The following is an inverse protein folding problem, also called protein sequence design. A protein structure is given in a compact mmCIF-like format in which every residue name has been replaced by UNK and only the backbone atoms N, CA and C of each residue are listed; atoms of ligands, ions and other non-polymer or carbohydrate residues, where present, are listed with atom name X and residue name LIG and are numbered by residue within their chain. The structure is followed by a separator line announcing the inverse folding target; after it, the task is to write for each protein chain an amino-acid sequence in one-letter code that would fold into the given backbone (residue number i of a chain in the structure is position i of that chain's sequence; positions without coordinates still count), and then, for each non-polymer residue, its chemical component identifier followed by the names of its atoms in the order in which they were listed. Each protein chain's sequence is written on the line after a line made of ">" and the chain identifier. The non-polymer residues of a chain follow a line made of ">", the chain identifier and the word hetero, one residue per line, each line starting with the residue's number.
data_IF_927160605262
#
_entry.id   IF_927160605262
#
_cell.length_a   1.000
_cell.length_b   1.000
_cell.length_c   1.000
_cell.angle_alpha   90.00
_cell.angle_beta   90.00
_cell.angle_gamma   90.00
#
_symmetry.space_group_name_H-M   'P 1'
#
loop_
_entity.id
_entity.type
_entity.pdbx_description
1 polymer ?
#
# COMPACT_ATOMS: atom_id res chain seq x y z
N UNK A 1 -21.93 -5.14 13.46
CA UNK A 1 -22.03 -6.46 13.33
C UNK A 1 -22.07 -6.70 14.50
N UNK A 2 -22.21 -6.61 15.56
CA UNK A 2 -22.49 -7.39 16.77
C UNK A 2 -23.68 -7.46 16.93
N UNK A 3 -24.49 -6.74 16.83
CA UNK A 3 -25.86 -6.37 16.46
C UNK A 3 -26.45 -7.27 15.51
N UNK A 4 -26.24 -7.67 14.04
CA UNK A 4 -26.55 -8.45 13.12
C UNK A 4 -25.87 -10.00 13.39
N UNK A 5 -24.27 -9.85 14.22
CA UNK A 5 -24.55 -11.02 14.24
C UNK A 5 -25.31 -11.78 15.08
N UNK A 6 -25.74 -11.30 15.90
CA UNK A 6 -26.66 -11.55 17.82
C UNK A 6 -28.13 -11.96 17.31
N UNK A 7 -28.46 -11.49 16.11
CA UNK A 7 -29.49 -11.78 14.69
C UNK A 7 -30.77 -10.66 15.55
N UNK A 8 -29.99 -9.80 16.03
CA UNK A 8 -30.87 -8.10 16.66
C UNK A 8 -31.20 -7.44 15.27
N UNK A 9 -32.67 -7.50 14.65
CA UNK A 9 -32.90 -6.54 14.00
C UNK A 9 -32.68 -5.03 14.08
N UNK A 10 -33.43 -4.49 13.13
CA UNK A 10 -33.45 -2.73 13.20
C UNK A 10 -34.50 -1.95 14.05
N UNK A 11 -35.91 -3.34 14.13
CA UNK A 11 -36.71 -2.61 15.17
C UNK A 11 -36.12 -3.07 16.52
N UNK A 12 -35.07 -3.81 17.05
CA UNK A 12 -34.57 -3.45 18.18
C UNK A 12 -33.57 -2.87 18.78
N UNK A 13 -32.54 -2.51 17.36
CA UNK A 13 -31.43 -1.31 17.51
C UNK A 13 -31.70 -0.03 17.00
N UNK A 14 -33.04 0.24 16.45
CA UNK A 14 -33.07 1.87 16.08
C UNK A 14 -32.14 2.51 15.19
N UNK A 15 -31.18 1.64 14.49
CA UNK A 15 -30.39 2.55 13.78
C UNK A 15 -30.87 2.02 12.92
N UNK A 16 -30.63 2.56 11.66
CA UNK A 16 -31.35 2.96 10.04
C UNK A 16 -33.14 1.64 10.19
N UNK A 17 -33.65 2.80 9.84
CA UNK A 17 -34.59 2.24 9.96
C UNK A 17 -35.41 1.42 8.22
N UNK A 18 -35.66 0.72 8.53
CA UNK A 18 -36.01 -0.22 6.75
C UNK A 18 -37.48 0.14 6.60
N UNK A 19 -38.49 0.78 7.83
CA UNK A 19 -39.71 1.15 7.61
C UNK A 19 -39.93 2.51 8.06
N UNK A 20 -40.47 3.71 7.51
CA UNK A 20 -40.92 5.13 8.09
C UNK A 20 -42.17 5.31 8.19
N UNK A 21 -42.49 5.77 8.81
CA UNK A 21 -44.02 6.67 8.80
C UNK A 21 -43.86 7.77 7.93
N UNK A 22 -44.75 8.36 6.92
CA UNK A 22 -44.46 9.51 6.15
C UNK A 22 -46.13 10.29 6.27
N UNK A 23 -46.25 11.11 6.47
CA UNK A 23 -47.02 12.26 6.73
C UNK A 23 -47.41 13.19 5.30
N UNK A 24 -48.40 13.06 5.29
CA UNK A 24 -48.52 13.56 4.15
C UNK A 24 -50.38 14.43 3.99
N UNK A 25 -50.12 15.93 3.42
CA UNK A 25 -51.01 16.73 3.83
C UNK A 25 -52.06 16.77 2.35
N UNK A 26 -53.21 16.72 2.42
CA UNK A 26 -54.23 16.40 1.96
C UNK A 26 -55.11 17.84 1.81
N UNK A 27 -55.41 18.82 0.72
CA UNK A 27 -56.51 20.18 1.22
C UNK A 27 -57.51 19.14 0.33
N UNK A 28 -58.96 18.98 0.73
CA UNK A 28 -60.36 18.87 0.50
C UNK A 28 -61.31 19.54 0.54
N UNK A 29 -61.79 21.05 0.01
CA UNK A 29 -63.20 21.48 0.61
C UNK A 29 -62.36 22.47 1.24
N UNK A 30 -61.20 22.94 0.96
CA UNK A 30 -61.02 24.06 2.01
C UNK A 30 -60.38 23.69 3.08
N UNK A 31 -60.10 22.51 3.86
CA UNK A 31 -59.47 21.79 4.90
C UNK A 31 -58.47 21.26 4.86
N UNK A 32 -57.55 21.53 5.67
CA UNK A 32 -55.96 20.47 5.67
C UNK A 32 -56.55 19.37 6.23
N UNK A 33 -56.35 18.10 5.57
CA UNK A 33 -56.51 16.76 6.28
C UNK A 33 -55.42 16.30 6.01
N UNK A 34 -54.43 15.40 7.41
CA UNK A 34 -53.49 15.07 7.93
C UNK A 34 -53.78 13.40 7.48
N UNK A 35 -53.08 12.34 6.80
CA UNK A 35 -52.72 11.41 6.96
C UNK A 35 -51.68 10.51 6.81
N UNK A 36 -51.04 9.71 7.88
CA UNK A 36 -50.00 8.73 8.17
C UNK A 36 -49.73 7.99 7.69
N UNK A 37 -49.13 7.18 6.40
CA UNK A 37 -48.63 5.58 5.79
C UNK A 37 -46.81 5.29 5.89
N UNK A 38 -47.13 4.08 5.81
CA UNK A 38 -46.15 3.50 5.79
C UNK A 38 -45.22 3.23 5.12
N UNK A 39 -44.17 3.68 4.81
CA UNK A 39 -43.28 3.61 3.88
C UNK A 39 -41.72 2.73 3.97
N UNK A 40 -41.44 1.60 3.07
CA UNK A 40 -40.83 1.06 3.14
C UNK A 40 -39.19 1.22 2.53
N UNK A 41 -38.14 1.69 3.54
CA UNK A 41 -36.71 2.67 2.83
C UNK A 41 -35.76 1.48 2.06
N UNK A 42 -36.02 0.61 0.63
CA UNK A 42 -35.26 -0.41 0.21
C UNK A 42 -33.99 0.53 0.15
N UNK A 43 -33.39 1.94 -0.17
CA UNK A 43 -32.20 2.13 -0.19
C UNK A 43 -31.23 1.72 1.19
N UNK A 44 -32.30 1.61 2.27
CA UNK A 44 -31.17 1.76 3.99
C UNK A 44 -31.11 0.22 3.83
N UNK A 45 -31.80 -0.80 3.05
CA UNK A 45 -31.82 -2.01 3.32
C UNK A 45 -30.74 -2.54 2.18
N UNK A 46 -30.36 -1.91 1.16
CA UNK A 46 -29.39 -2.06 0.43
C UNK A 46 -27.94 -1.56 0.80
N UNK A 47 -28.04 -0.36 1.87
CA UNK A 47 -26.74 -0.17 2.54
C UNK A 47 -26.21 -0.90 3.18
N UNK A 48 -26.80 -1.69 4.24
CA UNK A 48 -26.99 -2.55 5.00
C UNK A 48 -26.26 -3.81 4.49
N UNK A 49 -26.43 -4.27 3.32
CA UNK A 49 -25.49 -5.25 2.93
C UNK A 49 -24.03 -4.82 1.78
N UNK A 50 -24.38 -3.93 1.02
CA UNK A 50 -23.02 -3.40 0.50
C UNK A 50 -22.02 -2.86 1.69
N UNK A 51 -22.51 -2.55 2.90
CA UNK A 51 -21.69 -2.56 4.12
C UNK A 51 -21.04 -3.19 4.24
N UNK A 52 -21.92 -4.54 4.67
CA UNK A 52 -21.17 -6.14 5.57
C UNK A 52 -20.25 -5.85 4.28
N UNK A 53 -20.45 -6.39 2.95
CA UNK A 53 -19.72 -6.66 2.48
C UNK A 53 -17.75 -5.80 1.88
N UNK A 54 -18.36 -4.50 2.00
CA UNK A 54 -17.07 -3.32 1.50
C UNK A 54 -16.59 -4.01 3.19
N UNK A 55 -17.12 -3.62 4.26
CA UNK A 55 -16.02 -3.97 5.52
C UNK A 55 -15.21 -5.12 5.55
N UNK A 56 -15.79 -6.65 4.96
CA UNK A 56 -14.67 -7.85 4.74
C UNK A 56 -14.16 -7.36 3.51
N UNK A 57 -14.28 -6.79 2.93
CA UNK A 57 -13.72 -6.05 1.67
C UNK A 57 -11.96 -5.19 1.88
N UNK A 58 -12.57 -4.23 2.53
CA UNK A 58 -11.50 -3.40 3.65
C UNK A 58 -10.55 -4.10 4.53
N UNK A 59 -10.68 -4.97 5.18
CA UNK A 59 -10.38 -5.51 6.31
C UNK A 59 -9.18 -6.74 5.45
N UNK A 60 -9.61 -7.19 4.33
CA UNK A 60 -9.08 -8.24 3.10
C UNK A 60 -8.05 -7.32 2.88
N UNK A 61 -8.17 -5.77 1.99
CA UNK A 61 -7.50 -4.94 1.79
C UNK A 61 -6.39 -5.02 2.38
N UNK A 62 -6.13 -4.43 4.14
CA UNK A 62 -5.86 -3.65 5.06
C UNK A 62 -4.45 -4.62 5.20
N UNK A 63 -5.50 -6.01 5.31
CA UNK A 63 -4.42 -7.02 5.89
C UNK A 63 -3.35 -7.20 4.05
N UNK A 64 -4.13 -7.35 3.11
CA UNK A 64 -2.83 -7.30 2.18
C UNK A 64 -1.57 -6.46 2.36
N UNK A 65 -2.30 -4.93 2.10
CA UNK A 65 -1.44 -3.68 2.39
C UNK A 65 -0.33 -3.69 3.35
N UNK A 66 -0.52 -4.17 5.07
CA UNK A 66 0.20 -4.27 5.98
C UNK A 66 1.02 -6.00 5.65
N UNK A 67 0.82 -6.78 5.04
CA UNK A 67 1.89 -7.56 4.74
C UNK A 67 2.55 -7.21 3.24
N UNK A 68 2.00 -6.81 2.87
CA UNK A 68 3.63 -5.94 1.13
C UNK A 68 3.93 -4.97 2.23
N UNK A 69 3.79 -4.20 3.06
CA UNK A 69 4.47 -2.63 4.02
C UNK A 69 5.30 -3.99 4.92
N UNK A 70 5.09 -4.66 5.68
CA UNK A 70 6.25 -5.70 6.58
C UNK A 70 7.54 -6.50 5.63
N UNK A 71 6.85 -6.80 3.97
CA UNK A 71 7.37 -7.26 3.10
C UNK A 71 8.47 -6.41 2.76
N UNK A 72 8.30 -5.25 2.36
CA UNK A 72 9.44 -4.26 2.10
C UNK A 72 9.95 -3.59 3.28
N UNK A 73 9.46 -3.31 4.34
CA UNK A 73 10.58 -3.04 5.34
C UNK A 73 11.48 -3.83 5.77
N UNK A 74 11.19 -5.44 5.86
CA UNK A 74 11.90 -6.79 5.87
C UNK A 74 12.69 -6.01 5.20
N UNK A 75 12.59 -6.36 4.16
CA UNK A 75 13.62 -6.37 2.80
C UNK A 75 14.57 -5.16 2.16
N UNK A 76 14.23 -4.14 3.05
CA UNK A 76 14.67 -2.70 3.04
C UNK A 76 15.44 -2.65 4.49
N UNK A 77 15.23 -3.24 5.22
CA UNK A 77 16.06 -3.19 6.81
C UNK A 77 17.27 -4.09 6.57
N UNK A 78 16.97 -5.20 6.06
CA UNK A 78 17.95 -6.68 6.46
C UNK A 78 19.16 -5.99 5.68
N UNK A 79 20.49 -5.65 6.20
CA UNK A 79 21.63 -5.41 5.10
C UNK A 79 21.84 -6.45 4.54
N UNK A 80 21.83 -7.38 4.78
CA UNK A 80 22.58 -8.79 4.48
C UNK A 80 21.82 -8.87 2.63
N UNK A 81 20.23 -8.77 3.08
CA UNK A 81 19.28 -8.66 1.58
C UNK A 81 19.88 -7.29 0.75
N UNK A 82 20.28 -6.29 1.10
CA UNK A 82 20.69 -5.28 0.72
C UNK A 82 21.51 -5.83 -0.38
N UNK A 83 22.70 -6.38 0.35
CA UNK A 83 24.05 -6.54 -0.38
C UNK A 83 24.21 -7.83 -1.59
N UNK A 84 22.97 -8.87 -1.24
CA UNK A 84 22.81 -9.79 -2.12
C UNK A 84 22.39 -9.21 -3.46
N UNK A 85 21.25 -8.44 -3.10
CA UNK A 85 20.48 -7.47 -4.60
C UNK A 85 21.64 -7.28 -5.24
N UNK A 86 22.33 -6.23 -4.65
CA UNK A 86 22.83 -4.75 -5.37
C UNK A 86 24.32 -5.64 -6.04
N UNK A 87 24.56 -6.77 -5.18
CA UNK A 87 25.74 -7.80 -5.59
C UNK A 87 25.32 -8.22 -7.22
N UNK A 88 23.98 -9.24 -7.17
CA UNK A 88 23.52 -9.73 -8.31
C UNK A 88 23.44 -8.74 -9.32
N UNK A 89 23.38 -7.20 -9.29
CA UNK A 89 23.09 -6.57 -10.38
C UNK A 89 25.01 -6.33 -11.01
N UNK A 90 25.61 -6.43 -9.62
CA UNK A 90 27.20 -5.85 -10.14
C UNK A 90 28.06 -6.85 -10.58
N UNK A 91 27.38 -8.01 -10.51
CA UNK A 91 28.57 -9.32 -10.52
C UNK A 91 28.23 -9.38 -12.19
N UNK A 92 26.98 -8.43 -13.02
CA UNK A 92 27.64 -8.82 -14.56
C UNK A 92 28.57 -7.63 -15.22
N UNK A 93 29.45 -7.29 -14.59
CA UNK A 93 29.93 -5.75 -15.16
C UNK A 93 31.24 -6.49 -14.89
N UNK A 94 31.60 -5.86 -16.06
CA UNK A 94 33.04 -6.41 -16.32
C UNK A 94 34.06 -5.97 -15.68
N UNK A 95 34.63 -6.75 -14.77
CA UNK A 95 36.03 -6.54 -13.62
C UNK A 95 35.41 -6.48 -12.20
N UNK A 96 34.42 -6.87 -12.40
CA UNK A 96 33.54 -7.27 -10.71
C UNK A 96 34.45 -8.13 -10.17
N UNK A 97 35.05 -8.96 -10.85
CA UNK A 97 35.66 -10.57 -10.14
C UNK A 97 37.48 -9.83 -9.04
N UNK A 98 37.40 -8.54 -9.76
CA UNK A 98 37.96 -8.04 -8.43
C UNK A 98 38.15 -6.96 -7.68
N UNK A 99 36.96 -6.66 -7.69
CA UNK A 99 36.41 -6.58 -6.16
C UNK A 99 36.14 -6.71 -5.26
N UNK A 100 36.88 -6.08 -4.04
CA UNK A 100 37.01 -6.58 -2.77
C UNK A 100 35.09 -6.53 -1.85
N UNK A 101 35.18 -7.47 -1.34
CA UNK A 101 33.84 -7.81 -0.43
C UNK A 101 33.72 -6.66 0.47
N UNK A 102 34.78 -5.62 0.50
CA UNK A 102 34.63 -4.54 1.82
C UNK A 102 34.44 -3.14 0.89
N UNK A 103 35.17 -3.28 -0.31
CA UNK A 103 34.40 -2.27 -1.53
C UNK A 103 32.94 -2.02 -1.41
N UNK A 104 32.36 -3.53 -2.18
CA UNK A 104 30.82 -3.43 -2.32
C UNK A 104 30.27 -3.00 -1.27
N UNK A 105 30.88 -3.86 0.00
CA UNK A 105 30.02 -3.86 1.30
C UNK A 105 29.51 -1.63 1.87
N UNK A 106 31.11 -1.10 1.50
CA UNK A 106 31.61 0.17 1.69
C UNK A 106 30.54 1.35 0.56
N UNK A 107 29.92 0.62 -1.26
CA UNK A 107 29.49 1.72 -1.57
C UNK A 107 27.75 0.96 -1.06
N UNK A 108 27.50 -0.09 -1.06
CA UNK A 108 26.19 -0.24 -0.30
C UNK A 108 25.63 0.49 0.70
N UNK A 109 26.65 0.48 1.90
CA UNK A 109 26.01 1.26 2.99
C UNK A 109 26.40 2.48 3.11
N UNK A 110 27.43 3.07 2.65
CA UNK A 110 27.93 4.68 2.69
C UNK A 110 27.50 5.35 1.58
N UNK A 111 28.23 5.07 0.50
CA UNK A 111 27.78 5.57 -1.37
C UNK A 111 26.32 5.72 -1.32
N UNK A 112 25.85 4.15 -1.42
CA UNK A 112 24.40 4.10 -1.71
C UNK A 112 23.10 4.12 -0.67
N UNK A 113 23.69 3.82 0.74
CA UNK A 113 23.05 4.21 1.83
C UNK A 113 21.38 3.27 1.47
N UNK A 114 20.47 3.30 2.60
CA UNK A 114 19.19 2.36 2.61
C UNK A 114 18.66 2.92 1.64
N UNK A 115 17.80 4.25 1.55
CA UNK A 115 17.79 4.80 0.78
C UNK A 115 17.76 4.37 -1.10
N UNK A 116 18.94 4.88 -1.57
CA UNK A 116 19.35 4.25 -3.00
C UNK A 116 19.18 2.55 -3.28
N UNK A 117 19.30 1.77 -2.30
CA UNK A 117 19.01 0.74 -2.30
C UNK A 117 17.68 0.44 -2.56
N UNK A 118 16.55 1.17 -1.72
CA UNK A 118 15.27 0.99 -1.93
C UNK A 118 15.26 1.63 -3.31
N UNK A 119 15.60 2.37 -3.76
CA UNK A 119 15.30 3.06 -5.29
C UNK A 119 15.45 2.33 -6.35
N UNK A 120 16.89 1.59 -6.13
CA UNK A 120 17.30 0.67 -7.21
C UNK A 120 16.07 -0.58 -7.14
N UNK A 121 15.98 -0.87 -5.82
CA UNK A 121 14.86 -2.37 -5.66
C UNK A 121 13.47 -2.22 -6.28
N UNK A 122 12.83 -0.17 -6.32
CA UNK A 122 11.69 0.13 -6.64
C UNK A 122 11.97 0.41 -8.48
N UNK A 123 13.30 0.52 -8.81
CA UNK A 123 13.60 0.91 -10.38
C UNK A 123 13.18 -0.91 -11.16
N UNK A 124 13.88 -1.36 -10.25
CA UNK A 124 13.54 -3.32 -10.62
C UNK A 124 12.34 -3.79 -11.12
N UNK A 125 11.68 -3.63 -9.86
CA UNK A 125 10.03 -3.97 -10.15
C UNK A 125 9.29 -3.04 -10.86
N UNK A 126 9.28 -2.64 -11.07
CA UNK A 126 8.37 -1.08 -12.06
C UNK A 126 8.94 -0.53 -13.33
N UNK A 127 10.32 -0.63 -13.90
CA UNK A 127 11.15 -0.43 -14.93
C UNK A 127 11.85 -1.30 -15.11
N UNK A 128 12.10 -2.96 -14.49
CA UNK A 128 12.55 -3.84 -15.10
C UNK A 128 13.70 -3.86 -14.69
N UNK A 129 14.54 -5.43 -14.95
CA UNK A 129 15.96 -5.36 -14.74
C UNK A 129 17.08 -5.02 -15.71
N UNK A 130 16.52 -4.19 -16.56
CA UNK A 130 17.98 -3.94 -17.64
C UNK A 130 17.98 -2.29 -17.31
N UNK A 131 17.02 -1.72 -16.70
CA UNK A 131 17.31 -0.23 -16.93
C UNK A 131 18.29 -0.39 -15.02
N UNK A 132 17.54 -1.29 -14.54
CA UNK A 132 18.64 -1.39 -12.91
C UNK A 132 19.71 -1.61 -12.84
N UNK A 133 20.16 -2.54 -13.85
CA UNK A 133 21.56 -2.72 -14.18
C UNK A 133 22.25 -1.63 -14.73
N UNK A 134 21.84 -1.05 -15.82
CA UNK A 134 22.58 -0.13 -16.37
C UNK A 134 22.83 1.24 -14.97
N UNK A 135 21.66 1.62 -14.45
CA UNK A 135 21.86 2.48 -13.38
C UNK A 135 23.27 1.85 -12.08
N UNK A 136 22.50 0.63 -12.06
CA UNK A 136 23.94 0.37 -11.07
C UNK A 136 25.19 0.26 -11.35
N UNK A 137 25.33 0.22 -12.57
CA UNK A 137 26.60 0.10 -13.83
C UNK A 137 27.16 1.91 -13.38
N UNK A 138 26.57 2.70 -14.01
CA UNK A 138 26.80 4.04 -13.61
C UNK A 138 27.16 4.55 -12.33
N UNK A 139 26.56 4.10 -11.55
CA UNK A 139 26.57 4.16 -10.39
C UNK A 139 27.52 3.72 -9.44
N UNK A 140 27.92 2.47 -9.54
CA UNK A 140 29.41 1.49 -9.65
C UNK A 140 30.56 2.64 -10.09
N UNK A 141 30.46 2.60 -11.54
CA UNK A 141 31.73 3.60 -12.30
C UNK A 141 31.86 4.90 -11.44
N UNK A 142 30.74 5.59 -11.20
CA UNK A 142 31.40 7.11 -10.40
C UNK A 142 31.44 6.80 -9.20
N UNK A 143 31.35 5.98 -8.16
CA UNK A 143 31.89 5.42 -7.02
C UNK A 143 33.49 4.86 -7.16
N UNK A 144 33.94 4.69 -7.97
CA UNK A 144 35.04 4.23 -8.37
C UNK A 144 35.64 5.72 -8.72
N UNK A 145 35.37 6.23 -9.59
CA UNK A 145 36.28 7.82 -9.77
C UNK A 145 36.14 8.85 -8.99
N UNK A 146 35.12 8.75 -7.97
CA UNK A 146 35.32 9.16 -6.51
C UNK A 146 36.13 8.64 -5.68
N UNK A 147 36.48 7.59 -5.64
CA UNK A 147 37.75 6.77 -4.87
C UNK A 147 38.94 7.09 -5.72
N UNK A 148 39.18 7.40 -6.97
CA UNK A 148 40.44 7.69 -7.71
C UNK A 148 41.18 9.37 -7.37
N UNK A 149 39.81 10.01 -7.65
CA UNK A 149 40.08 11.03 -6.82
C UNK A 149 41.01 11.46 -5.87
N UNK A 150 40.07 11.14 -4.78
CA UNK A 150 40.97 11.04 -3.26
C UNK A 150 41.96 10.27 -3.03
N UNK A 151 42.71 9.73 -3.80
CA UNK A 151 44.10 8.76 -4.14
C UNK A 151 45.15 10.34 -4.65
N UNK A 152 44.50 10.82 -5.30
CA UNK A 152 45.75 11.96 -5.99
C UNK A 152 45.52 13.27 -5.45
N UNK A 153 44.78 13.42 -4.66
CA UNK A 153 44.69 14.56 -3.71
C UNK A 153 45.72 14.50 -2.04
N UNK A 154 46.14 13.23 -1.89
CA UNK A 154 46.89 13.12 -0.70
C UNK A 154 48.78 12.90 -1.06
#
# INVERSE_FOLDING_TARGET
>A
LNDLMNGREWEESGHFPRVTLCDFEVKVLGNVHRHTVQCVLMINMFNEKIFLFLWFWYFLLAGATVCSLLYWIYISIVPSRQLNFVGKYLTGIEGYKMVDSQSLRRFVFHFLRQDGVFLLRMVATHAGELPCYELAKTLWNKYCDNKEGKMHDV
#
